data_IF_684515118085
#
_entry.id   IF_684515118085
#
_cell.length_a   1.000
_cell.length_b   1.000
_cell.length_c   1.000
_cell.angle_alpha   90.00
_cell.angle_beta   90.00
_cell.angle_gamma   90.00
#
_symmetry.space_group_name_H-M   'P 1'
#
loop_
_entity.id
_entity.type
_entity.pdbx_description
1 polymer ?
#
# COMPACT_ATOMS: atom_id res chain seq x y z
N UNK A 1 50.54 62.36 -19.74
CA UNK A 1 49.53 62.26 -19.13
C UNK A 1 48.54 60.77 -19.34
N UNK A 2 48.88 59.94 -19.29
CA UNK A 2 48.34 58.39 -19.30
C UNK A 2 47.76 57.74 -18.13
N UNK A 3 46.93 57.48 -17.79
CA UNK A 3 46.60 56.69 -16.49
C UNK A 3 46.06 55.15 -17.04
N UNK A 4 47.14 54.09 -16.11
CA UNK A 4 46.08 52.80 -16.54
C UNK A 4 45.53 52.05 -15.25
N UNK A 5 44.02 52.11 -14.99
CA UNK A 5 43.29 51.63 -14.39
C UNK A 5 43.64 50.14 -14.03
N UNK A 6 44.01 49.54 -12.86
CA UNK A 6 43.74 48.40 -12.81
C UNK A 6 42.34 48.08 -12.19
N UNK A 7 41.19 47.49 -12.71
CA UNK A 7 39.88 46.96 -12.29
C UNK A 7 40.48 45.44 -11.27
N UNK A 8 40.45 45.72 -10.13
CA UNK A 8 40.39 44.32 -8.92
C UNK A 8 39.84 43.24 -8.88
N UNK A 9 39.10 42.86 -10.02
CA UNK A 9 37.81 41.68 -9.68
C UNK A 9 37.98 41.20 -8.75
N UNK A 10 37.17 40.76 -7.73
CA UNK A 10 36.85 40.00 -6.46
C UNK A 10 36.32 38.80 -6.82
N UNK A 11 36.72 37.74 -6.97
CA UNK A 11 35.89 36.80 -7.38
C UNK A 11 35.36 36.31 -6.06
N UNK A 12 33.76 36.55 -5.35
CA UNK A 12 33.26 35.86 -4.55
C UNK A 12 32.72 34.93 -4.72
N UNK A 13 33.56 33.32 -4.37
CA UNK A 13 32.95 32.52 -4.33
C UNK A 13 31.87 32.48 -3.39
N UNK A 14 30.82 32.09 -4.11
CA UNK A 14 29.93 31.41 -3.38
C UNK A 14 30.45 29.58 -3.00
N UNK A 15 31.00 29.37 -2.11
CA UNK A 15 30.72 28.44 -0.97
C UNK A 15 30.08 27.75 -0.78
N UNK A 16 29.57 26.45 -0.85
CA UNK A 16 27.87 25.95 -0.54
C UNK A 16 28.71 25.59 0.65
N UNK A 17 27.46 25.83 1.82
CA UNK A 17 27.24 25.18 3.27
C UNK A 17 27.34 24.10 3.15
N UNK A 18 27.77 22.90 3.74
CA UNK A 18 27.17 21.76 3.78
C UNK A 18 26.57 21.48 4.85
N UNK A 19 25.17 21.10 5.17
CA UNK A 19 24.37 20.82 5.67
C UNK A 19 25.58 20.23 6.66
N UNK A 20 24.81 20.88 8.38
CA UNK A 20 25.69 19.60 9.74
C UNK A 20 24.93 18.35 9.29
N UNK A 21 25.91 17.44 8.83
CA UNK A 21 25.45 16.00 9.07
C UNK A 21 25.13 15.26 10.13
N UNK A 22 23.84 15.66 10.79
CA UNK A 22 23.33 14.66 11.80
C UNK A 22 23.89 13.56 12.12
N UNK A 23 24.61 13.09 13.77
CA UNK A 23 24.95 11.94 13.28
C UNK A 23 24.23 11.08 13.21
N UNK A 24 24.20 9.53 12.72
CA UNK A 24 23.72 8.76 12.05
C UNK A 24 22.67 8.13 13.67
N UNK A 25 21.01 8.20 13.34
CA UNK A 25 20.35 7.60 14.54
C UNK A 25 20.57 6.07 14.60
N UNK A 26 21.12 5.61 15.74
CA UNK A 26 21.04 3.92 15.96
C UNK A 26 19.66 3.58 16.23
N UNK A 27 19.51 2.53 14.96
CA UNK A 27 18.58 2.09 14.89
C UNK A 27 18.36 0.37 14.74
N UNK A 28 19.46 -0.03 15.43
CA UNK A 28 19.73 -1.33 15.54
C UNK A 28 18.87 -2.32 16.47
N UNK A 29 18.68 -1.58 17.48
CA UNK A 29 17.46 -1.90 18.63
C UNK A 29 15.67 -1.81 17.36
N UNK A 30 15.81 -0.84 16.52
CA UNK A 30 14.17 -1.21 16.28
C UNK A 30 14.40 -2.15 14.97
N UNK A 31 15.98 -2.37 14.48
CA UNK A 31 15.71 -3.51 13.41
C UNK A 31 15.50 -4.60 13.77
N UNK A 32 15.89 -5.27 15.60
CA UNK A 32 15.87 -6.49 15.90
C UNK A 32 14.60 -6.48 15.78
N UNK A 33 13.93 -5.63 16.79
CA UNK A 33 12.21 -5.76 16.96
C UNK A 33 11.30 -6.18 15.94
N UNK A 34 12.25 -5.30 14.45
CA UNK A 34 11.30 -5.37 13.44
C UNK A 34 11.26 -6.86 12.72
N UNK A 35 12.72 -7.55 12.77
CA UNK A 35 13.12 -8.59 12.45
C UNK A 35 12.46 -9.78 13.67
N UNK A 36 12.22 -8.91 14.76
CA UNK A 36 11.46 -10.10 15.91
C UNK A 36 9.82 -10.16 15.59
N UNK A 37 9.24 -9.53 15.60
CA UNK A 37 7.67 -9.26 15.59
C UNK A 37 7.30 -8.93 13.72
N UNK A 38 7.88 -8.30 13.39
CA UNK A 38 7.28 -8.51 11.44
C UNK A 38 7.10 -9.69 11.02
N UNK A 39 8.22 -10.69 11.27
CA UNK A 39 8.41 -11.70 10.58
C UNK A 39 7.55 -12.76 11.21
N UNK A 40 6.55 -12.51 12.13
CA UNK A 40 5.38 -13.26 13.11
C UNK A 40 4.39 -14.34 11.91
N UNK A 41 4.11 -12.79 10.74
CA UNK A 41 2.78 -12.82 10.18
C UNK A 41 2.78 -12.87 8.69
N UNK A 42 4.07 -12.78 8.29
CA UNK A 42 4.23 -12.46 6.65
C UNK A 42 5.95 -12.25 6.66
N UNK A 43 6.53 -12.57 5.60
CA UNK A 43 7.96 -11.75 5.44
C UNK A 43 8.22 -10.83 5.44
N UNK A 44 9.61 -10.50 5.94
CA UNK A 44 10.02 -9.20 6.27
C UNK A 44 9.99 -8.49 5.09
N UNK A 45 10.18 -7.07 5.75
CA UNK A 45 9.43 -5.62 4.62
C UNK A 45 10.66 -5.24 4.88
N UNK A 46 11.89 -4.80 3.73
CA UNK A 46 12.72 -3.79 3.63
C UNK A 46 12.36 -2.50 4.04
N UNK A 47 12.58 -1.22 4.95
CA UNK A 47 12.56 0.16 5.07
C UNK A 47 12.56 1.02 3.73
N UNK A 48 13.69 0.81 2.97
CA UNK A 48 13.44 1.10 1.50
C UNK A 48 12.05 0.87 0.30
N UNK A 49 11.73 -0.47 0.66
CA UNK A 49 10.69 -0.76 -0.34
C UNK A 49 9.16 0.43 -0.51
N UNK A 50 9.17 1.22 0.77
CA UNK A 50 8.16 2.55 0.61
C UNK A 50 8.66 3.80 1.26
N UNK A 51 7.88 5.01 1.52
CA UNK A 51 8.11 6.14 1.21
C UNK A 51 7.73 6.28 2.60
N UNK A 52 8.30 6.71 3.47
CA UNK A 52 8.37 7.64 5.15
C UNK A 52 7.04 7.75 5.44
N UNK A 53 6.42 8.70 4.08
CA UNK A 53 4.99 8.19 4.46
C UNK A 53 3.85 7.74 4.25
N UNK A 54 4.21 6.48 3.40
CA UNK A 54 3.21 5.32 3.55
C UNK A 54 3.98 4.28 4.69
N UNK A 55 4.75 4.01 5.02
CA UNK A 55 5.30 3.64 6.24
C UNK A 55 4.69 4.24 7.43
N UNK A 56 4.44 5.59 7.95
CA UNK A 56 3.93 6.29 8.87
C UNK A 56 2.02 5.30 8.70
N UNK A 57 1.64 5.49 7.67
CA UNK A 57 0.41 4.65 7.94
C UNK A 57 0.38 3.23 8.01
N UNK A 58 1.33 2.82 7.53
CA UNK A 58 1.37 0.62 7.36
C UNK A 58 1.79 0.86 8.91
N UNK A 59 2.46 1.33 9.58
CA UNK A 59 3.05 1.02 11.02
C UNK A 59 1.98 1.25 11.60
N UNK A 60 0.65 2.04 11.62
CA UNK A 60 -0.46 2.65 12.58
C UNK A 60 -1.25 1.30 12.18
N UNK A 61 -1.14 1.03 10.91
CA UNK A 61 -2.16 0.24 10.51
C UNK A 61 -2.01 -1.54 10.47
N UNK A 62 -0.82 -1.88 10.77
CA UNK A 62 -0.32 -2.71 11.16
C UNK A 62 -0.33 -3.18 12.73
N UNK A 63 0.45 -2.11 13.94
CA UNK A 63 0.06 -2.02 15.25
C UNK A 63 -1.04 -2.20 15.77
N UNK A 64 -2.37 -2.06 15.09
CA UNK A 64 -4.26 -2.57 15.19
C UNK A 64 -3.58 -3.89 15.79
N UNK A 65 -3.05 -4.83 14.85
CA UNK A 65 -2.98 -6.47 15.12
C UNK A 65 -2.24 -6.89 15.58
N UNK A 66 -1.18 -5.81 16.35
CA UNK A 66 -0.51 -6.25 17.59
C UNK A 66 -0.69 -5.48 18.73
N UNK A 67 -2.14 -5.10 18.95
CA UNK A 67 -3.05 -4.37 19.94
C UNK A 67 -2.30 -3.02 20.28
N UNK A 68 -1.47 -2.04 19.11
CA UNK A 68 -1.34 -0.87 19.50
C UNK A 68 -1.81 -0.09 18.70
N UNK A 69 -1.96 1.08 19.61
CA UNK A 69 -3.41 1.85 18.65
C UNK A 69 -2.80 3.30 19.13
N UNK A 70 -2.01 3.79 18.39
CA UNK A 70 -0.97 4.93 18.13
C UNK A 70 -1.16 5.59 16.43
N UNK A 71 -2.13 6.61 16.53
CA UNK A 71 -2.63 7.17 15.78
C UNK A 71 -1.90 8.87 15.82
N UNK A 72 -1.05 8.80 16.37
CA UNK A 72 -0.15 10.26 16.36
C UNK A 72 0.55 10.49 15.05
N UNK A 73 1.16 9.74 14.25
CA UNK A 73 1.45 9.38 13.01
C UNK A 73 0.67 9.29 11.68
N UNK A 74 -0.25 9.71 11.86
CA UNK A 74 -1.36 9.86 10.48
C UNK A 74 -1.57 11.41 10.50
N UNK A 75 -2.17 11.73 9.52
CA UNK A 75 -2.89 13.46 8.96
C UNK A 75 -4.35 12.85 9.71
N UNK A 76 -4.41 13.08 10.59
CA UNK A 76 -5.97 13.37 11.22
C UNK A 76 -6.94 14.30 10.48
N UNK A 77 -6.14 15.04 9.50
CA UNK A 77 -7.01 15.86 8.57
C UNK A 77 -7.31 15.17 6.82
N UNK A 78 -6.31 14.12 6.92
CA UNK A 78 -7.03 13.03 5.91
C UNK A 78 -8.40 12.19 6.25
N UNK A 79 -9.29 12.35 5.76
CA UNK A 79 -10.48 11.76 6.09
C UNK A 79 -10.38 10.02 5.35
N UNK A 80 -9.83 10.07 4.37
CA UNK A 80 -9.46 8.79 3.51
C UNK A 80 -8.80 8.29 4.39
N UNK A 81 -7.63 8.26 5.36
CA UNK A 81 -6.37 7.49 5.80
C UNK A 81 -7.54 6.76 6.99
N UNK A 82 -7.92 8.33 7.54
CA UNK A 82 -8.90 7.99 8.85
C UNK A 82 -9.90 6.99 8.89
N UNK A 83 -10.76 7.18 7.43
CA UNK A 83 -11.76 5.91 7.02
C UNK A 83 -11.11 4.55 7.30
N UNK A 84 -9.73 4.14 6.61
CA UNK A 84 -9.15 3.19 6.08
C UNK A 84 -9.10 2.29 7.65
N UNK A 85 -8.45 3.05 8.92
CA UNK A 85 -7.50 2.78 9.82
C UNK A 85 -9.09 2.05 10.92
N UNK A 86 -9.91 2.91 10.64
CA UNK A 86 -10.99 2.50 11.37
C UNK A 86 -11.87 1.52 11.19
N UNK A 87 -11.75 1.36 9.86
CA UNK A 87 -12.68 0.04 8.97
C UNK A 87 -11.48 -1.02 9.73
N UNK A 88 -10.04 -0.73 9.56
CA UNK A 88 -9.30 -2.02 9.83
C UNK A 88 -9.39 -2.32 11.40
N UNK A 89 -9.36 -1.09 11.75
CA UNK A 89 -9.61 -1.29 13.66
C UNK A 89 -10.84 -2.62 13.96
N UNK A 90 -11.79 -1.97 13.65
CA UNK A 90 -13.31 -2.48 13.44
C UNK A 90 -13.33 -3.88 13.18
N UNK A 91 -12.60 -4.55 11.78
CA UNK A 91 -12.24 -5.72 11.30
C UNK A 91 -10.99 -6.51 12.51
N UNK A 92 -10.23 -5.78 12.64
CA UNK A 92 -9.33 -6.76 13.63
C UNK A 92 -9.87 -7.28 15.16
N UNK A 93 -10.87 -6.11 15.47
CA UNK A 93 -11.37 -6.18 16.81
C UNK A 93 -12.86 -7.41 16.67
N UNK A 94 -13.73 -7.35 15.50
CA UNK A 94 -14.60 -8.48 15.78
C UNK A 94 -14.34 -9.81 14.85
N UNK A 95 -13.34 -9.95 14.17
CA UNK A 95 -12.73 -10.98 14.01
C UNK A 95 -11.45 -11.59 15.26
N UNK A 96 -11.36 -10.78 16.35
CA UNK A 96 -11.36 -11.31 17.23
C UNK A 96 -9.22 -11.50 17.60
N UNK A 97 -8.62 -10.74 16.48
CA UNK A 97 -7.23 -10.79 16.18
C UNK A 97 -6.80 -10.21 16.85
N UNK A 98 -6.98 -9.21 17.46
CA UNK A 98 -5.69 -8.28 18.24
C UNK A 98 -5.66 -9.05 20.16
N UNK A 99 -4.46 -9.25 20.37
CA UNK A 99 -3.78 -9.76 21.40
C UNK A 99 -4.39 -9.18 22.31
N UNK A 100 -4.97 -9.88 23.78
CA UNK A 100 -5.08 -9.61 24.86
C UNK A 100 -4.58 -8.30 25.69
N UNK A 101 -2.66 -8.47 25.31
CA UNK A 101 -2.09 -7.27 25.77
C UNK A 101 -0.94 -6.58 24.63
N UNK A 102 -0.81 -5.23 24.58
CA UNK A 102 0.24 -4.97 23.59
C UNK A 102 1.37 -5.85 23.44
N UNK A 103 1.81 -6.32 22.41
CA UNK A 103 3.18 -7.06 22.01
C UNK A 103 4.15 -6.79 22.19
N UNK A 104 4.08 -5.48 22.27
CA UNK A 104 5.64 -4.57 22.03
C UNK A 104 5.18 -3.59 23.38
N UNK A 105 5.92 -2.67 24.21
CA UNK A 105 6.28 -1.63 25.11
C UNK A 105 6.18 -0.59 23.74
N UNK A 106 5.71 0.72 24.58
CA UNK A 106 5.84 1.99 23.70
C UNK A 106 7.06 2.11 23.20
N UNK A 107 8.12 2.34 24.02
CA UNK A 107 9.54 2.87 23.82
C UNK A 107 10.03 1.40 22.48
N UNK A 108 9.72 0.57 22.85
CA UNK A 108 10.17 -0.70 21.75
C UNK A 108 9.48 -0.60 20.44
N UNK A 109 7.56 0.24 21.05
CA UNK A 109 7.08 0.53 19.31
C UNK A 109 7.83 1.64 18.57
N UNK A 110 8.27 2.75 19.80
CA UNK A 110 9.32 3.89 18.92
C UNK A 110 10.55 3.56 18.05
N UNK A 111 11.15 2.38 19.02
CA UNK A 111 12.06 2.24 18.35
C UNK A 111 12.29 1.92 16.82
N UNK A 112 11.04 0.44 17.10
CA UNK A 112 11.05 -0.11 15.90
C UNK A 112 10.24 0.93 14.54
N UNK A 113 9.46 2.02 14.88
CA UNK A 113 8.78 2.54 14.28
C UNK A 113 10.47 4.01 13.39
N UNK A 114 11.10 4.20 14.12
CA UNK A 114 12.01 4.49 14.04
C UNK A 114 13.14 4.18 13.00
N UNK A 115 13.23 2.81 13.27
CA UNK A 115 14.15 1.77 12.45
C UNK A 115 13.26 2.46 11.35
N UNK A 116 12.24 2.26 10.38
CA UNK A 116 11.91 2.10 9.61
C UNK A 116 11.63 3.55 8.83
N UNK A 117 11.02 4.12 9.88
CA UNK A 117 11.02 6.30 9.17
C UNK A 117 12.58 6.58 9.04
N UNK A 118 13.91 6.20 9.72
CA UNK A 118 15.00 6.84 9.03
C UNK A 118 15.77 6.15 8.21
N UNK A 119 15.24 4.79 7.37
CA UNK A 119 16.02 4.11 6.23
C UNK A 119 15.31 3.74 5.22
N UNK A 120 13.74 4.70 5.29
CA UNK A 120 12.88 4.80 4.46
C UNK A 120 13.14 5.95 3.56
N UNK A 121 12.89 6.19 1.94
CA UNK A 121 13.02 7.11 1.58
C UNK A 121 12.43 8.03 1.75
N UNK A 122 12.28 9.30 1.10
CA UNK A 122 11.19 10.30 1.31
C UNK A 122 10.35 10.07 -0.29
N UNK A 123 10.84 9.84 -1.18
CA UNK A 123 10.15 9.65 -2.33
C UNK A 123 10.50 8.06 -2.85
N UNK A 124 9.47 7.64 -3.68
CA UNK A 124 9.38 6.13 -4.29
C UNK A 124 10.44 5.78 -5.05
N UNK A 125 10.95 4.55 -4.91
CA UNK A 125 12.43 3.96 -5.94
C UNK A 125 11.35 4.41 -7.50
N UNK A 126 12.56 4.34 -8.04
CA UNK A 126 11.75 4.22 -9.51
C UNK A 126 11.25 2.34 -9.93
N UNK A 127 10.14 2.71 -10.67
CA UNK A 127 9.94 1.24 -11.20
C UNK A 127 11.14 0.90 -12.16
N UNK A 128 10.94 -0.23 -12.17
CA UNK A 128 12.14 -1.24 -13.04
C UNK A 128 11.45 -0.80 -14.88
N UNK A 129 12.11 -0.63 -15.66
CA UNK A 129 11.46 -1.20 -17.23
C UNK A 129 10.35 -1.99 -17.26
N UNK A 130 9.29 -2.14 -17.77
CA UNK A 130 8.18 -2.55 -17.98
C UNK A 130 8.41 -2.95 -19.53
N UNK A 131 8.38 -4.33 -20.31
CA UNK A 131 8.39 -4.55 -21.17
C UNK A 131 6.68 -4.24 -21.95
N UNK A 132 7.03 -3.61 -23.09
CA UNK A 132 5.43 -3.43 -23.97
C UNK A 132 4.39 -4.43 -23.81
N UNK A 133 3.55 -3.93 -23.51
CA UNK A 133 2.42 -4.45 -23.70
C UNK A 133 2.07 -5.49 -24.81
N UNK A 134 1.90 -6.44 -25.05
CA UNK A 134 1.14 -7.40 -26.12
C UNK A 134 0.00 -7.20 -26.20
N UNK A 135 -0.72 -6.54 -27.00
CA UNK A 135 -1.99 -6.45 -27.40
C UNK A 135 -2.31 -7.64 -28.11
N UNK A 136 -3.79 -8.55 -27.38
CA UNK A 136 -3.77 -9.71 -27.82
C UNK A 136 -3.45 -11.13 -27.69
N UNK A 137 -4.71 -12.21 -27.57
CA UNK A 137 -4.48 -13.59 -27.09
C UNK A 137 -4.52 -14.30 -28.30
N UNK A 138 -3.21 -15.25 -28.14
CA UNK A 138 -3.07 -16.22 -29.63
C UNK A 138 -4.31 -17.67 -29.48
N UNK A 139 -4.58 -17.55 -28.63
CA UNK A 139 -5.64 -18.67 -28.35
C UNK A 139 -7.03 -17.90 -27.85
N UNK A 140 -6.94 -16.56 -27.60
CA UNK A 140 -8.88 -16.05 -27.04
C UNK A 140 -8.85 -14.64 -27.70
N UNK A 141 -10.33 -14.94 -28.20
CA UNK A 141 -10.77 -13.53 -28.46
C UNK A 141 -11.65 -12.69 -26.97
N UNK A 142 -10.66 -11.53 -26.84
CA UNK A 142 -11.99 -11.31 -25.71
C UNK A 142 -13.49 -10.42 -26.35
N UNK A 143 -14.67 -11.29 -25.95
CA UNK A 143 -16.06 -10.70 -25.93
C UNK A 143 -16.58 -10.14 -24.58
N UNK A 144 -17.54 -8.72 -25.34
CA UNK A 144 -18.11 -8.07 -24.45
C UNK A 144 -19.47 -8.99 -24.15
N UNK A 145 -19.78 -8.66 -22.40
CA UNK A 145 -20.86 -9.51 -21.92
C UNK A 145 -21.93 -8.30 -21.83
N UNK A 146 -22.71 -9.03 -21.30
CA UNK A 146 -24.24 -7.92 -20.90
C UNK A 146 -24.28 -7.69 -19.28
N UNK A 147 -23.47 -8.26 -18.43
CA UNK A 147 -23.55 -8.29 -17.31
C UNK A 147 -22.34 -7.36 -16.63
N UNK A 148 -23.41 -6.17 -16.51
CA UNK A 148 -22.24 -4.34 -16.16
C UNK A 148 -22.70 -4.45 -15.13
N UNK A 149 -22.59 -5.03 -13.59
CA UNK A 149 -23.11 -3.98 -12.55
C UNK A 149 -22.22 -2.60 -12.50
N UNK A 150 -22.51 -1.98 -11.59
CA UNK A 150 -21.77 -0.88 -11.55
C UNK A 150 -20.37 -0.92 -10.78
N UNK A 151 -20.53 -2.03 -9.14
CA UNK A 151 -19.61 -2.62 -8.37
C UNK A 151 -19.67 -4.34 -8.64
N UNK A 152 -19.41 -4.75 -9.61
CA UNK A 152 -19.18 -6.38 -9.53
C UNK A 152 -18.42 -6.54 -8.10
N UNK A 153 -18.40 -8.07 -7.47
CA UNK A 153 -17.46 -8.56 -6.86
C UNK A 153 -18.15 -9.86 -6.98
N UNK A 154 -17.68 -10.02 -8.48
CA UNK A 154 -17.42 -11.64 -8.73
C UNK A 154 -16.80 -13.17 -8.27
N UNK A 155 -17.53 -13.55 -7.50
CA UNK A 155 -17.20 -14.61 -6.76
C UNK A 155 -17.10 -15.90 -7.19
N UNK A 156 -18.00 -16.12 -8.47
CA UNK A 156 -17.99 -17.32 -8.84
C UNK A 156 -18.16 -17.34 -10.55
N UNK A 157 -17.23 -18.06 -11.41
CA UNK A 157 -17.57 -18.15 -12.41
C UNK A 157 -17.71 -19.48 -13.13
N UNK A 158 -18.68 -20.07 -13.62
CA UNK A 158 -19.23 -21.77 -14.09
C UNK A 158 -19.42 -21.62 -15.62
N UNK A 159 -18.54 -22.48 -16.19
CA UNK A 159 -18.84 -22.16 -17.94
C UNK A 159 -19.78 -23.59 -17.58
N UNK A 160 -21.25 -23.68 -18.30
CA UNK A 160 -21.77 -24.91 -18.72
C UNK A 160 -21.76 -24.91 -19.57
N UNK A 161 -20.41 -25.94 -20.67
CA UNK A 161 -20.40 -25.82 -22.38
C UNK A 161 -21.95 -27.03 -22.95
N UNK A 162 -22.76 -27.42 -22.38
CA UNK A 162 -23.72 -28.24 -22.82
C UNK A 162 -24.88 -27.69 -23.15
N UNK A 163 -24.93 -26.49 -22.12
CA UNK A 163 -26.06 -25.52 -22.81
C UNK A 163 -25.72 -24.64 -23.60
N UNK A 164 -24.31 -24.36 -23.32
CA UNK A 164 -23.85 -23.06 -24.01
C UNK A 164 -23.88 -21.58 -22.67
N UNK A 165 -23.97 -21.74 -21.62
CA UNK A 165 -24.51 -20.80 -20.78
C UNK A 165 -23.40 -20.51 -19.42
N UNK A 166 -22.82 -19.23 -19.26
CA UNK A 166 -22.10 -18.22 -18.67
C UNK A 166 -23.01 -18.27 -17.26
N UNK A 167 -22.34 -19.02 -15.76
CA UNK A 167 -23.18 -18.46 -14.49
C UNK A 167 -21.81 -17.17 -14.32
N UNK A 168 -22.68 -16.22 -13.48
CA UNK A 168 -21.62 -15.67 -13.23
C UNK A 168 -21.94 -14.98 -11.31
N UNK A 169 -21.60 -15.42 -10.27
CA UNK A 169 -22.10 -15.67 -8.80
C UNK A 169 -21.00 -14.44 -8.50
N UNK A 170 -22.21 -12.74 -8.10
CA UNK A 170 -21.56 -12.10 -7.44
C UNK A 170 -22.27 -11.89 -5.80
N UNK A 171 -21.18 -11.80 -5.21
CA UNK A 171 -21.48 -11.66 -3.02
C UNK A 171 -21.77 -10.50 -3.25
N UNK A 172 -21.76 -9.22 -3.92
CA UNK A 172 -22.41 -8.04 -3.26
C UNK A 172 -23.35 -7.78 -3.93
N UNK A 173 -24.13 -8.50 -4.82
CA UNK A 173 -25.10 -8.17 -5.31
C UNK A 173 -26.29 -9.79 -4.59
N UNK A 174 -25.28 -10.19 -4.52
CA UNK A 174 -26.25 -11.80 -3.61
C UNK A 174 -27.07 -12.56 -4.65
N UNK A 175 -26.23 -12.39 -5.79
CA UNK A 175 -26.98 -12.97 -7.45
C UNK A 175 -26.08 -13.96 -7.76
N UNK A 176 -26.78 -14.71 -8.64
CA UNK A 176 -25.84 -15.72 -9.91
C UNK A 176 -27.05 -15.04 -11.19
N UNK A 177 -26.16 -14.91 -11.73
CA UNK A 177 -26.39 -14.06 -13.04
C UNK A 177 -26.36 -15.05 -14.36
N UNK A 178 -27.26 -16.07 -14.99
CA UNK A 178 -26.85 -16.35 -15.82
C UNK A 178 -26.69 -15.68 -17.48
N UNK A 179 -25.66 -15.93 -18.36
CA UNK A 179 -25.52 -15.18 -19.54
C UNK A 179 -25.60 -16.53 -20.70
N UNK A 180 -26.16 -16.11 -22.22
CA UNK A 180 -26.50 -17.29 -23.05
C UNK A 180 -24.85 -17.74 -23.69
N UNK A 181 -24.78 -17.66 -24.92
CA UNK A 181 -23.85 -18.21 -25.72
C UNK A 181 -23.10 -17.28 -26.18
N UNK A 182 -23.75 -16.02 -26.70
CA UNK A 182 -23.76 -14.71 -27.33
C UNK A 182 -23.20 -13.80 -25.85
N UNK A 183 -23.10 -14.53 -24.93
CA UNK A 183 -23.37 -13.49 -23.81
C UNK A 183 -24.17 -12.57 -23.15
N UNK A 184 -25.56 -12.54 -24.30
CA UNK A 184 -26.25 -12.23 -24.09
C UNK A 184 -27.31 -12.28 -22.32
N UNK A 185 -28.04 -11.57 -21.98
CA UNK A 185 -28.74 -11.33 -20.16
C UNK A 185 -29.48 -12.87 -19.97
N UNK A 186 -29.70 -14.02 -20.06
CA UNK A 186 -30.84 -14.72 -19.38
C UNK A 186 -31.64 -14.40 -18.40
N UNK A 187 -30.98 -14.81 -17.21
CA UNK A 187 -31.62 -14.63 -15.72
C UNK A 187 -30.55 -14.38 -14.53
N UNK A 188 -31.21 -13.57 -13.35
CA UNK A 188 -30.60 -13.52 -12.31
C UNK A 188 -31.39 -14.28 -11.24
N UNK A 189 -30.85 -15.24 -10.17
CA UNK A 189 -30.70 -15.69 -8.97
C UNK A 189 -30.75 -15.14 -8.19
N UNK A 190 -31.14 -14.71 -6.90
CA UNK A 190 -31.15 -14.14 -5.56
C UNK A 190 -30.73 -15.40 -5.21
N UNK A 191 -29.50 -15.54 -4.39
CA UNK A 191 -28.76 -16.03 -3.36
C UNK A 191 -29.05 -15.88 -1.90
N UNK A 192 -29.83 -15.45 -1.57
CA UNK A 192 -30.84 -15.20 -0.30
C UNK A 192 -31.94 -15.32 -0.06
#
# INVERSE_FOLDING_TARGET
MTAVLLAAGSLAGCGRRDKPETPPVDTSRGEQLARAYCIACHDFTPPDLLTKKSWNFLLTYMGLRMGIEDFSHLDADNPVEMQVINARKLLVERANLKPPRPMLAPEDWEALRAYYLVNAPEEPLPQPPQPPMQIGLPLFEPKNHLYRPQAPVTSMVHIDAGRGQLFIGDSRLNKVTILDRDLGFVIDYDTR
#
